data_IF_102085036226
#
_entry.id   IF_102085036226
#
_cell.length_a   1.000
_cell.length_b   1.000
_cell.length_c   1.000
_cell.angle_alpha   90.00
_cell.angle_beta   90.00
_cell.angle_gamma   90.00
#
_symmetry.space_group_name_H-M   'P 1'
#
loop_
_entity.id
_entity.type
_entity.pdbx_description
1 polymer ?
#
# COMPACT_ATOMS: atom_id res chain seq x y z
N UNK A 1 14.13 -14.35 22.88
CA UNK A 1 14.57 -13.60 21.77
C UNK A 1 13.12 -13.09 21.22
N UNK A 2 12.59 -11.90 21.63
CA UNK A 2 11.48 -11.54 21.16
C UNK A 2 11.40 -11.35 19.51
N UNK A 3 10.82 -12.19 18.58
CA UNK A 3 11.40 -11.65 16.99
C UNK A 3 10.76 -10.12 16.62
N UNK A 4 11.46 -9.87 15.75
CA UNK A 4 11.10 -8.44 15.44
C UNK A 4 10.04 -7.83 14.28
N UNK A 5 9.06 -9.13 14.23
CA UNK A 5 7.89 -9.57 13.84
C UNK A 5 8.39 -9.15 11.71
N UNK A 6 9.89 -9.46 12.25
CA UNK A 6 10.02 -10.21 10.35
C UNK A 6 9.55 -11.24 9.62
N UNK A 7 8.87 -11.85 9.00
CA UNK A 7 8.33 -13.27 8.39
C UNK A 7 8.86 -13.15 7.61
N UNK A 8 9.30 -14.91 7.30
CA UNK A 8 10.09 -15.07 6.12
C UNK A 8 9.32 -15.09 5.08
N UNK A 9 9.93 -14.66 3.89
CA UNK A 9 9.43 -14.47 2.35
C UNK A 9 10.20 -15.84 2.00
N UNK A 10 9.56 -16.59 1.15
CA UNK A 10 9.62 -18.19 0.34
C UNK A 10 9.15 -17.53 -1.03
N UNK A 11 8.01 -16.61 -1.64
CA UNK A 11 8.15 -16.15 -3.07
C UNK A 11 7.06 -17.27 -3.87
N UNK A 12 6.33 -18.03 -3.07
CA UNK A 12 5.34 -18.82 -3.53
C UNK A 12 3.97 -18.03 -3.12
N UNK A 13 3.93 -16.99 -2.78
CA UNK A 13 2.28 -16.57 -2.58
C UNK A 13 1.80 -15.22 -3.45
N UNK A 14 0.15 -15.18 -3.07
CA UNK A 14 -0.32 -14.49 -3.74
C UNK A 14 0.04 -12.85 -4.27
N UNK A 15 0.36 -11.68 -5.19
CA UNK A 15 0.97 -10.74 -5.18
C UNK A 15 -0.34 -10.06 -4.24
N UNK A 16 -1.13 -10.22 -3.78
CA UNK A 16 -1.54 -9.40 -2.14
C UNK A 16 -0.93 -9.50 -1.03
N UNK A 17 -0.20 -11.12 -0.73
CA UNK A 17 0.46 -11.42 0.30
C UNK A 17 1.47 -10.70 0.14
N UNK A 18 1.85 -10.56 -1.10
CA UNK A 18 3.37 -9.77 -1.76
C UNK A 18 3.33 -8.32 -0.97
N UNK A 19 2.44 -7.68 -1.55
CA UNK A 19 2.61 -6.38 -0.53
C UNK A 19 2.02 -6.77 0.46
N UNK A 20 1.29 -7.11 1.18
CA UNK A 20 1.23 -7.12 2.86
C UNK A 20 2.31 -7.40 3.78
N UNK A 21 3.39 -8.07 2.33
CA UNK A 21 4.52 -8.37 3.62
C UNK A 21 5.53 -7.61 3.29
N UNK A 22 5.83 -6.76 2.10
CA UNK A 22 6.36 -5.43 2.29
C UNK A 22 5.95 -4.43 2.94
N UNK A 23 4.74 -4.29 2.75
CA UNK A 23 4.02 -3.31 3.88
C UNK A 23 4.42 -3.75 5.46
N UNK A 24 4.50 -4.83 5.89
CA UNK A 24 5.48 -5.53 7.39
C UNK A 24 6.70 -4.79 7.63
N UNK A 25 7.06 -5.02 6.30
CA UNK A 25 8.57 -4.55 6.45
C UNK A 25 8.79 -3.18 6.56
N UNK A 26 7.96 -2.53 5.63
CA UNK A 26 8.21 -1.07 5.85
C UNK A 26 8.16 -0.81 7.79
N UNK A 27 6.92 -1.03 8.19
CA UNK A 27 6.28 -0.70 9.58
C UNK A 27 7.78 -1.07 10.46
N UNK A 28 8.51 -2.57 10.11
CA UNK A 28 9.55 -2.66 11.41
C UNK A 28 11.02 -2.04 10.95
N UNK A 29 11.17 -1.35 9.54
CA UNK A 29 12.06 -0.54 8.79
C UNK A 29 11.74 0.89 9.95
N UNK A 30 10.55 1.19 9.96
CA UNK A 30 10.20 2.43 10.95
C UNK A 30 10.45 2.72 12.01
N UNK A 31 9.72 1.35 12.71
CA UNK A 31 10.25 1.36 14.75
C UNK A 31 11.71 0.95 14.48
N UNK A 32 13.15 0.36 13.91
CA UNK A 32 13.88 0.46 14.24
C UNK A 32 14.73 1.71 13.74
N UNK A 33 14.20 2.64 12.70
CA UNK A 33 14.77 3.50 12.18
C UNK A 33 16.13 3.00 11.45
N UNK A 34 15.69 1.96 10.68
CA UNK A 34 16.81 1.43 9.90
C UNK A 34 17.24 1.77 8.63
N UNK A 35 18.85 2.14 8.80
CA UNK A 35 19.66 2.39 7.67
C UNK A 35 19.26 2.12 5.96
N UNK A 36 18.67 2.49 4.87
CA UNK A 36 18.93 2.39 3.34
C UNK A 36 19.46 1.08 3.42
N UNK A 37 20.79 1.15 3.86
CA UNK A 37 21.32 -0.29 3.94
C UNK A 37 21.28 -1.53 4.33
N UNK A 38 20.80 -1.21 6.18
CA UNK A 38 20.15 -2.27 7.39
C UNK A 38 19.27 -2.85 6.09
N UNK A 39 18.48 -2.20 5.58
CA UNK A 39 16.59 -2.38 5.35
C UNK A 39 16.86 -3.46 4.14
N UNK A 40 18.07 -3.56 3.26
CA UNK A 40 18.65 -3.94 2.02
C UNK A 40 19.23 -5.53 2.73
N UNK A 41 19.63 -5.42 3.80
CA UNK A 41 20.11 -7.01 4.51
C UNK A 41 19.27 -7.18 5.55
N UNK A 42 18.23 -7.04 5.98
CA UNK A 42 17.43 -7.80 6.68
C UNK A 42 16.32 -8.19 5.32
N UNK A 43 15.75 -7.37 4.89
CA UNK A 43 14.92 -8.23 4.11
C UNK A 43 15.40 -9.66 3.43
N UNK A 44 16.57 -9.46 2.61
CA UNK A 44 17.40 -10.55 2.30
C UNK A 44 17.51 -11.74 3.19
N UNK A 45 17.68 -12.03 4.21
CA UNK A 45 17.83 -12.44 5.34
C UNK A 45 16.29 -13.13 5.43
N UNK A 46 15.42 -12.50 5.60
CA UNK A 46 14.38 -12.94 5.54
C UNK A 46 14.08 -14.09 4.24
N UNK A 47 14.80 -13.73 3.19
CA UNK A 47 14.02 -14.67 1.62
C UNK A 47 14.42 -15.63 2.14
N UNK A 48 13.77 -16.89 1.68
CA UNK A 48 13.31 -18.39 1.70
C UNK A 48 13.43 -18.93 -0.06
N UNK A 49 13.29 -20.21 0.17
CA UNK A 49 13.42 -20.66 -1.04
C UNK A 49 13.29 -20.30 -2.16
N UNK A 50 12.21 -20.12 -3.20
CA UNK A 50 11.83 -19.27 -4.20
C UNK A 50 12.83 -18.05 -4.47
N UNK A 51 12.44 -17.26 -3.44
CA UNK A 51 12.97 -16.10 -3.01
C UNK A 51 14.42 -15.82 -2.72
N UNK A 52 14.72 -16.82 -1.91
CA UNK A 52 16.44 -16.46 -1.93
C UNK A 52 17.11 -17.28 -3.19
N UNK A 53 16.58 -17.99 -3.66
CA UNK A 53 17.18 -18.83 -5.25
C UNK A 53 17.07 -17.24 -6.24
N UNK A 54 15.69 -16.69 -6.60
CA UNK A 54 15.74 -15.32 -7.43
C UNK A 54 16.75 -14.71 -6.72
N UNK A 55 16.90 -14.46 -5.75
CA UNK A 55 17.49 -13.19 -5.31
C UNK A 55 19.18 -13.76 -5.29
N UNK A 56 19.71 -14.71 -5.00
CA UNK A 56 21.17 -15.36 -5.54
C UNK A 56 21.63 -14.99 -7.46
N UNK A 57 20.41 -14.98 -8.14
CA UNK A 57 20.67 -15.04 -9.11
C UNK A 57 20.72 -13.57 -10.04
N UNK A 58 20.33 -12.37 -9.19
CA UNK A 58 20.43 -10.69 -9.79
C UNK A 58 20.97 -10.41 -8.56
N UNK A 59 21.38 -10.93 -7.54
CA UNK A 59 22.69 -9.66 -6.84
C UNK A 59 23.30 -10.25 -7.15
N UNK A 60 24.06 -10.49 -7.95
CA UNK A 60 25.53 -10.97 -8.66
C UNK A 60 26.14 -10.79 -10.49
N UNK A 61 26.94 -10.16 -10.56
CA UNK A 61 27.50 -9.57 -11.76
C UNK A 61 28.53 -10.31 -11.76
N UNK A 62 28.96 -11.05 -12.72
CA UNK A 62 30.47 -11.76 -12.99
C UNK A 62 30.80 -12.70 -11.79
N UNK A 63 29.55 -13.06 -11.07
CA UNK A 63 30.13 -13.92 -9.96
C UNK A 63 29.59 -12.84 -8.74
N UNK A 64 30.36 -12.16 -8.87
CA UNK A 64 30.71 -11.21 -7.59
C UNK A 64 29.27 -10.31 -7.03
N UNK A 65 29.10 -10.01 -5.88
CA UNK A 65 28.18 -9.32 -5.46
C UNK A 65 27.80 -7.89 -5.44
N UNK A 66 27.18 -7.71 -6.19
CA UNK A 66 26.66 -6.16 -6.13
C UNK A 66 25.41 -5.48 -5.07
N UNK A 67 26.18 -4.57 -4.77
CA UNK A 67 25.72 -3.66 -3.51
C UNK A 67 23.91 -3.40 -4.49
N UNK A 68 23.10 -3.58 -3.23
CA UNK A 68 22.13 -2.91 -3.61
C UNK A 68 21.35 -1.47 -2.64
N UNK A 69 21.14 -0.80 -3.20
CA UNK A 69 20.40 0.26 -2.43
C UNK A 69 18.65 -0.14 -2.19
N UNK A 70 18.17 0.20 -1.18
CA UNK A 70 16.46 -0.08 -1.28
C UNK A 70 15.45 -0.15 -2.07
N UNK A 71 16.07 1.41 -3.02
CA UNK A 71 15.18 1.59 -4.28
C UNK A 71 15.33 0.25 -5.13
N UNK A 72 16.55 0.54 -5.53
CA UNK A 72 16.89 -0.85 -6.45
C UNK A 72 16.40 -2.25 -5.97
N UNK A 73 16.69 -2.74 -4.77
CA UNK A 73 16.06 -4.31 -4.05
C UNK A 73 14.43 -4.07 -4.60
N UNK A 74 13.78 -2.94 -4.05
CA UNK A 74 12.50 -2.60 -3.97
C UNK A 74 11.73 -2.98 -5.80
N UNK A 75 12.07 -2.14 -6.80
CA UNK A 75 12.03 -2.37 -7.83
C UNK A 75 12.47 -4.02 -8.18
N UNK A 76 13.71 -4.28 -8.19
CA UNK A 76 13.91 -5.96 -9.01
C UNK A 76 12.72 -6.94 -8.09
N UNK A 77 12.24 -6.58 -7.23
CA UNK A 77 11.24 -7.40 -6.07
C UNK A 77 10.27 -7.26 -6.62
N UNK A 78 9.29 -6.41 -6.76
CA UNK A 78 8.34 -5.82 -7.07
C UNK A 78 8.14 -6.20 -9.00
N UNK A 79 9.18 -5.97 -9.64
CA UNK A 79 9.19 -6.62 -10.79
C UNK A 79 9.12 -8.20 -10.88
N UNK A 80 9.92 -9.06 -10.14
CA UNK A 80 9.45 -10.79 -9.79
C UNK A 80 8.40 -11.05 -9.24
N UNK A 81 8.07 -10.31 -7.86
CA UNK A 81 6.81 -10.72 -7.62
C UNK A 81 5.11 -9.99 -7.71
N UNK A 82 5.52 -9.37 -8.48
CA UNK A 82 4.09 -8.43 -8.49
C UNK A 82 4.30 -8.21 -10.50
N UNK A 83 3.14 -9.33 -10.77
CA UNK A 83 3.24 -9.26 -12.33
C UNK A 83 2.29 -8.05 -12.55
N UNK A 84 3.13 -7.26 -13.86
CA UNK A 84 2.75 -6.06 -14.55
C UNK A 84 1.00 -5.96 -14.53
N UNK A 85 0.36 -7.27 -15.32
CA UNK A 85 -1.39 -7.11 -15.28
C UNK A 85 -1.73 -7.24 -13.64
N UNK A 86 -1.68 -7.49 -12.61
CA UNK A 86 -2.21 -7.17 -11.27
C UNK A 86 -2.27 -5.94 -10.79
N UNK A 87 -0.63 -4.62 -11.21
CA UNK A 87 -0.46 -3.70 -10.99
C UNK A 87 -1.58 -3.21 -11.79
N UNK A 88 -1.72 -3.05 -12.95
CA UNK A 88 -2.50 -2.42 -13.77
C UNK A 88 -3.68 -3.12 -13.66
N UNK A 89 -4.35 -4.48 -12.97
CA UNK A 89 -5.87 -4.72 -12.84
C UNK A 89 -6.17 -3.68 -11.38
N UNK A 90 -5.05 -3.48 -10.43
CA UNK A 90 -5.50 -2.50 -9.70
C UNK A 90 -5.40 -1.11 -9.73
N UNK A 91 -4.39 -0.58 -10.40
CA UNK A 91 -4.66 0.38 -11.05
C UNK A 91 -6.16 0.70 -11.69
N UNK A 92 -6.68 -0.42 -12.21
CA UNK A 92 -7.95 0.40 -13.16
C UNK A 92 -8.79 0.42 -12.02
N UNK A 93 -8.99 -0.73 -11.02
CA UNK A 93 -9.67 -1.26 -9.54
C UNK A 93 -9.88 0.31 -8.96
N UNK A 94 -8.16 1.41 -8.84
CA UNK A 94 -8.75 2.31 -8.31
C UNK A 94 -9.06 3.14 -9.06
N UNK A 95 -9.01 3.50 -10.35
CA UNK A 95 -9.81 4.81 -11.81
C UNK A 95 -11.36 4.51 -11.20
N UNK A 96 -11.39 3.29 -11.09
CA UNK A 96 -13.08 3.60 -11.34
C UNK A 96 -13.85 3.02 -9.73
N UNK A 97 -12.70 2.96 -8.57
CA UNK A 97 -13.25 3.28 -6.76
C UNK A 97 -14.08 4.38 -6.79
N UNK A 98 -15.57 4.10 -6.61
CA UNK A 98 -16.49 4.90 -5.94
C UNK A 98 -17.40 3.99 -4.89
N UNK A 99 -17.73 4.85 -3.85
CA UNK A 99 -18.16 4.57 -2.81
C UNK A 99 -19.73 3.46 -2.94
N UNK A 100 -19.95 3.96 -4.00
CA UNK A 100 -21.71 3.07 -4.44
C UNK A 100 -22.43 3.01 -2.78
N UNK A 101 -22.54 1.24 -3.43
CA UNK A 101 -23.33 1.04 -2.62
C UNK A 101 -22.22 0.09 -1.07
N UNK A 102 -21.15 0.70 -1.01
CA UNK A 102 -20.30 0.21 0.18
C UNK A 102 -20.57 1.17 1.41
N UNK A 103 -20.39 0.95 2.59
CA UNK A 103 -19.89 1.67 3.48
C UNK A 103 -19.39 3.03 3.63
N UNK A 104 -18.82 3.82 3.92
CA UNK A 104 -18.04 4.52 4.26
C UNK A 104 -16.72 3.81 4.56
N UNK A 105 -16.98 3.06 5.47
CA UNK A 105 -16.00 2.26 5.98
C UNK A 105 -15.29 0.98 4.99
N UNK A 106 -16.10 0.46 3.98
CA UNK A 106 -15.94 -0.20 3.43
C UNK A 106 -14.85 0.63 1.62
N UNK A 107 -15.15 1.58 1.49
CA UNK A 107 -14.83 2.63 0.94
C UNK A 107 -13.33 3.06 0.77
N UNK A 108 -13.56 2.99 2.22
CA UNK A 108 -11.93 4.05 2.87
C UNK A 108 -10.96 2.38 3.03
N UNK A 109 -11.35 1.32 3.08
CA UNK A 109 -10.93 0.41 3.48
C UNK A 109 -10.01 0.30 2.22
N UNK A 110 -10.99 -0.28 1.25
CA UNK A 110 -10.34 -0.48 -0.23
C UNK A 110 -10.03 0.84 -1.39
N UNK A 111 -10.07 2.24 -0.70
CA UNK A 111 -9.02 3.37 -1.23
C UNK A 111 -7.81 3.22 -0.50
N UNK A 112 -7.73 3.60 0.60
CA UNK A 112 -6.10 2.78 1.39
C UNK A 112 -5.44 2.09 1.05
N UNK A 113 -6.07 0.14 0.71
CA UNK A 113 -5.56 -0.92 -0.07
C UNK A 113 -4.93 -0.28 -1.53
N UNK A 114 -5.78 0.11 -2.19
CA UNK A 114 -5.76 0.68 -3.59
C UNK A 114 -4.50 1.70 -4.02
N UNK A 115 -4.45 2.59 -3.34
CA UNK A 115 -3.60 3.62 -3.35
C UNK A 115 -2.30 3.48 -3.20
N UNK A 116 -1.62 2.46 -2.81
CA UNK A 116 -0.11 1.77 -2.74
C UNK A 116 0.07 1.35 -3.68
N UNK A 117 -0.32 1.16 -5.14
CA UNK A 117 -0.48 0.31 -6.92
C UNK A 117 -0.29 1.58 -7.43
N UNK A 118 -0.58 3.49 -7.16
CA UNK A 118 -0.85 3.90 -7.90
C UNK A 118 1.44 4.86 -7.83
N UNK A 119 1.30 4.51 -8.58
CA UNK A 119 2.69 4.74 -9.31
C UNK A 119 3.01 6.44 -9.37
N UNK A 120 3.40 7.10 -8.43
CA UNK A 120 3.74 8.74 -8.16
C UNK A 120 2.17 9.30 -7.96
N UNK A 121 1.07 8.83 -7.43
CA UNK A 121 -0.11 9.61 -7.01
C UNK A 121 -0.21 9.67 -5.45
N UNK A 122 0.20 9.31 -4.60
CA UNK A 122 0.51 9.90 -3.20
C UNK A 122 0.80 10.98 -3.48
N UNK A 123 1.26 12.02 -4.20
CA UNK A 123 2.36 12.98 -4.53
C UNK A 123 2.35 13.89 -3.86
N UNK A 124 1.09 14.40 -3.35
CA UNK A 124 0.68 15.29 -2.11
C UNK A 124 -0.50 14.81 -1.23
N UNK A 125 -1.06 15.02 -0.12
CA UNK A 125 -2.36 15.08 0.56
C UNK A 125 -3.59 15.31 0.08
N UNK A 126 -3.02 16.37 -0.32
CA UNK A 126 -4.10 17.20 -1.15
C UNK A 126 -4.55 16.41 -2.34
N UNK A 127 -3.86 15.72 -3.65
CA UNK A 127 -4.64 14.99 -4.99
C UNK A 127 -4.88 13.43 -3.97
N UNK A 128 -4.76 13.00 -2.77
CA UNK A 128 -5.60 11.95 -1.79
C UNK A 128 -6.73 12.30 -1.61
N UNK A 129 -6.63 13.57 -0.74
CA UNK A 129 -8.67 14.26 -0.21
C UNK A 129 -9.14 14.55 -1.10
N UNK A 130 -8.54 15.15 -2.76
CA UNK A 130 -9.78 15.12 -3.63
C UNK A 130 -10.38 14.01 -4.30
N UNK A 131 -9.49 13.29 -4.66
CA UNK A 131 -9.68 11.84 -5.11
C UNK A 131 -10.82 11.08 -4.42
N UNK A 132 -10.47 10.67 -2.79
CA UNK A 132 -11.22 10.48 -2.01
C UNK A 132 -12.91 10.70 -1.58
N UNK A 133 -12.83 12.61 -1.83
CA UNK A 133 -14.51 13.35 -1.52
C UNK A 133 -14.74 12.73 -3.00
N UNK A 134 -14.35 12.37 -4.31
CA UNK A 134 -14.43 12.36 -5.50
C UNK A 134 -15.42 11.37 -5.91
N UNK A 135 -14.84 10.09 -4.96
CA UNK A 135 -15.51 8.32 -5.22
C UNK A 135 -16.34 8.60 -3.72
N UNK A 136 -16.41 9.46 -3.50
CA UNK A 136 -17.85 9.46 -2.04
C UNK A 136 -19.44 9.75 -2.77
N UNK A 137 -20.35 8.90 -2.56
CA UNK A 137 -21.63 9.23 -2.94
C UNK A 137 -22.00 11.05 -2.64
N UNK A 138 -22.47 10.80 -3.46
CA UNK A 138 -23.34 12.84 -3.94
C UNK A 138 -23.80 13.30 -2.74
N UNK A 139 -24.96 12.57 -1.68
CA UNK A 139 -25.27 13.11 -0.72
C UNK A 139 -24.11 13.24 0.49
N UNK A 140 -23.14 12.46 0.61
CA UNK A 140 -22.09 12.36 1.29
C UNK A 140 -21.00 13.73 0.75
N UNK A 141 -20.92 13.85 -0.09
CA UNK A 141 -19.87 14.98 -0.96
C UNK A 141 -20.44 16.48 -0.70
N UNK A 142 -22.07 16.65 -0.86
CA UNK A 142 -22.25 17.90 -0.71
C UNK A 142 -22.45 18.09 1.05
N UNK A 143 -22.51 17.26 1.85
CA UNK A 143 -22.44 18.05 2.74
C UNK A 143 -20.91 17.93 3.68
N UNK A 144 -20.22 17.38 3.09
CA UNK A 144 -18.48 17.51 3.79
C UNK A 144 -18.01 18.95 2.87
N UNK A 145 -18.43 19.01 1.34
CA UNK A 145 -18.36 20.16 0.81
C UNK A 145 -18.20 21.38 1.52
N UNK A 146 -19.04 21.52 2.36
CA UNK A 146 -19.97 22.92 3.15
C UNK A 146 -19.42 22.84 4.61
N UNK A 147 -18.26 21.62 4.66
CA UNK A 147 -16.92 21.61 5.88
C UNK A 147 -15.84 22.27 5.35
N UNK A 148 -15.73 23.01 5.68
CA UNK A 148 -13.87 23.19 5.25
C UNK A 148 -13.15 22.15 5.79
N UNK A 149 -12.53 21.33 5.57
CA UNK A 149 -11.99 19.88 6.60
C UNK A 149 -10.48 20.03 5.92
N UNK A 150 -9.72 20.29 6.64
CA UNK A 150 -8.25 20.60 6.46
C UNK A 150 -7.41 19.38 6.43
N UNK A 151 -8.11 18.19 6.71
CA UNK A 151 -7.20 16.75 6.51
C UNK A 151 -8.16 15.87 5.56
N UNK A 152 -7.06 14.69 5.84
CA UNK A 152 -8.00 13.16 5.16
C UNK A 152 -8.86 12.45 6.64
N UNK A 153 -8.39 12.86 7.92
CA UNK A 153 -9.01 12.22 8.89
C UNK A 153 -10.21 12.98 9.19
N UNK A 154 -10.39 14.25 8.82
CA UNK A 154 -11.46 14.93 8.92
C UNK A 154 -12.44 14.88 8.01
N UNK A 155 -12.38 14.33 6.99
CA UNK A 155 -12.94 14.37 5.69
C UNK A 155 -13.70 12.41 5.65
N UNK A 156 -13.14 12.01 6.19
CA UNK A 156 -13.28 10.34 6.60
C UNK A 156 -14.52 10.51 8.01
N UNK A 157 -13.95 11.25 9.37
CA UNK A 157 -15.05 11.64 10.11
C UNK A 157 -16.49 11.56 9.98
N UNK A 158 -16.12 12.94 8.90
CA UNK A 158 -17.34 13.43 8.35
C UNK A 158 -18.00 12.39 7.75
N UNK A 159 -17.55 12.29 7.09
CA UNK A 159 -18.37 10.93 6.24
C UNK A 159 -18.95 9.61 6.79
N UNK A 160 -18.40 9.55 8.05
CA UNK A 160 -18.69 8.60 8.89
C UNK A 160 -20.18 8.99 9.25
N UNK A 161 -20.12 9.96 10.00
CA UNK A 161 -20.87 10.31 10.90
C UNK A 161 -21.99 11.02 9.56
N UNK A 162 -22.12 11.76 8.88
CA UNK A 162 -23.50 11.37 7.65
C UNK A 162 -23.83 10.10 7.14
N UNK A 163 -23.47 9.39 7.42
CA UNK A 163 -23.65 7.78 6.52
C UNK A 163 -24.72 7.15 7.91
N UNK A 164 -23.98 7.55 8.98
CA UNK A 164 -24.95 7.06 10.38
C UNK A 164 -25.97 7.40 10.31
N UNK A 165 -25.79 9.22 10.67
CA UNK A 165 -27.15 9.69 10.25
C UNK A 165 -28.42 9.58 9.33
N UNK A 166 -28.09 9.18 8.05
CA UNK A 166 -28.83 8.62 6.99
C UNK A 166 -29.65 6.81 7.46
N UNK A 167 -28.93 6.11 8.12
CA UNK A 167 -29.13 5.16 9.04
C UNK A 167 -30.00 4.92 9.58
N UNK A 168 -29.91 6.02 10.96
CA UNK A 168 -30.65 6.09 12.12
C UNK A 168 -31.64 6.55 11.77
N UNK A 169 -32.09 7.67 10.73
CA UNK A 169 -33.19 8.40 10.37
C UNK A 169 -33.77 8.08 9.43
N UNK A 170 -34.13 6.24 9.28
CA UNK A 170 -34.78 6.07 8.01
C UNK A 170 -35.68 4.53 9.07
#
# INVERSE_FOLDING_TARGET
MKSLGGRDFKGDVSPDAVVEWLRKMEDVFEYLYATREEKVQYVVFLLKGYARSWWSSVSRVNGERVQFTWEEFLKAFKTEFLPEAFIIAKNNEFADLKQENMTVTEYTIKFVRLIYFEDGLADTEHKKKVRYLHGLRLGLKEKIHRVDEESMATIKESAFKYEAYEVEGR
#
